data_IF_314618468983
#
_entry.id   IF_314618468983
#
_cell.length_a   1.000
_cell.length_b   1.000
_cell.length_c   1.000
_cell.angle_alpha   90.00
_cell.angle_beta   90.00
_cell.angle_gamma   90.00
#
_symmetry.space_group_name_H-M   'P 1'
#
loop_
_entity.id
_entity.type
_entity.pdbx_description
1 polymer ?
#
# COMPACT_ATOMS: atom_id res chain seq x y z
N UNK A 1 -18.37 -22.08 -8.33
CA UNK A 1 -18.00 -21.02 -8.97
C UNK A 1 -16.07 -21.75 -9.44
N UNK A 2 -15.85 -21.20 -10.69
CA UNK A 2 -14.47 -22.16 -11.12
C UNK A 2 -13.40 -21.16 -10.00
N UNK A 3 -12.86 -22.41 -9.66
CA UNK A 3 -11.26 -22.13 -8.86
C UNK A 3 -10.14 -21.68 -10.05
N UNK A 4 -10.27 -20.43 -9.96
CA UNK A 4 -8.98 -19.44 -10.74
C UNK A 4 -7.95 -19.52 -10.02
N UNK A 5 -7.31 -20.94 -9.32
CA UNK A 5 -5.65 -20.79 -8.53
C UNK A 5 -5.05 -20.57 -9.77
N UNK A 6 -4.33 -19.64 -10.18
CA UNK A 6 -3.54 -18.73 -10.98
C UNK A 6 -2.21 -18.82 -10.08
N UNK A 7 -0.71 -19.49 -10.89
CA UNK A 7 0.11 -19.36 -9.93
C UNK A 7 1.07 -18.38 -10.30
N UNK A 8 0.85 -17.53 -9.74
CA UNK A 8 1.43 -16.03 -10.47
C UNK A 8 3.11 -16.77 -10.32
N UNK A 9 3.88 -17.03 -10.12
CA UNK A 9 5.10 -17.46 -9.64
C UNK A 9 5.25 -18.61 -10.74
N UNK A 10 4.51 -19.36 -11.22
CA UNK A 10 4.77 -19.90 -12.07
C UNK A 10 4.51 -19.40 -14.04
N UNK A 11 3.77 -18.72 -13.46
CA UNK A 11 3.35 -17.52 -14.68
C UNK A 11 4.39 -16.69 -15.08
N UNK A 12 5.40 -16.30 -14.27
CA UNK A 12 6.83 -15.24 -14.33
C UNK A 12 7.56 -16.58 -14.30
N UNK A 13 7.80 -17.74 -13.21
CA UNK A 13 8.87 -18.54 -14.16
C UNK A 13 8.63 -19.03 -15.86
N UNK A 14 7.80 -18.97 -16.07
CA UNK A 14 7.19 -19.46 -17.22
C UNK A 14 7.19 -18.40 -18.37
N UNK A 15 7.04 -16.95 -18.23
CA UNK A 15 7.63 -15.96 -18.92
C UNK A 15 9.54 -15.68 -19.04
N UNK A 16 9.67 -16.18 -18.10
CA UNK A 16 11.62 -16.12 -17.64
C UNK A 16 12.07 -17.16 -18.88
N UNK A 17 11.54 -18.24 -18.48
CA UNK A 17 11.64 -19.52 -18.82
C UNK A 17 12.12 -19.15 -20.92
N UNK A 18 10.55 -18.87 -21.06
CA UNK A 18 10.23 -18.13 -22.21
C UNK A 18 11.12 -17.43 -23.18
N UNK A 19 11.34 -16.40 -22.21
CA UNK A 19 12.66 -15.48 -22.90
C UNK A 19 13.69 -16.07 -23.28
N UNK A 20 14.50 -16.89 -22.08
CA UNK A 20 15.35 -17.61 -21.84
C UNK A 20 15.15 -18.29 -23.13
N UNK A 21 14.42 -18.89 -23.44
CA UNK A 21 14.20 -20.06 -24.39
C UNK A 21 14.50 -19.47 -25.99
N UNK A 22 13.63 -17.90 -26.21
CA UNK A 22 13.67 -17.05 -27.18
C UNK A 22 15.21 -16.82 -27.36
N UNK A 23 15.81 -16.48 -26.13
CA UNK A 23 17.51 -16.32 -26.67
C UNK A 23 18.49 -17.22 -27.08
N UNK A 24 17.78 -18.31 -26.32
CA UNK A 24 18.47 -19.58 -26.80
C UNK A 24 18.37 -20.12 -28.41
N UNK A 25 17.31 -19.96 -28.74
CA UNK A 25 16.76 -19.95 -29.77
C UNK A 25 17.39 -19.20 -31.08
N UNK A 26 17.29 -18.35 -31.17
CA UNK A 26 18.42 -16.85 -31.83
C UNK A 26 19.77 -17.10 -32.06
N UNK A 27 20.40 -17.72 -30.90
CA UNK A 27 21.60 -18.53 -31.23
C UNK A 27 21.86 -19.60 -31.36
N UNK A 28 20.60 -20.00 -32.60
CA UNK A 28 20.37 -21.31 -32.75
C UNK A 28 21.14 -22.21 -33.85
N UNK A 29 22.77 -21.35 -33.96
CA UNK A 29 23.58 -22.54 -34.31
C UNK A 29 24.96 -21.66 -34.63
N UNK A 30 25.51 -21.70 -33.40
CA UNK A 30 26.63 -20.42 -33.26
C UNK A 30 27.59 -21.99 -33.84
N UNK A 31 29.06 -20.64 -34.94
CA UNK A 31 30.28 -21.47 -35.45
C UNK A 31 29.71 -21.46 -37.48
N UNK A 32 30.41 -22.92 -37.66
CA UNK A 32 30.34 -23.47 -38.98
C UNK A 32 29.14 -23.15 -39.69
N UNK A 33 28.06 -23.78 -38.73
CA UNK A 33 27.14 -23.78 -39.69
C UNK A 33 26.34 -22.49 -40.29
N UNK A 34 26.54 -21.69 -39.27
CA UNK A 34 26.17 -20.15 -39.64
C UNK A 34 26.87 -19.63 -40.23
N UNK A 35 28.29 -19.54 -40.15
CA UNK A 35 29.45 -18.88 -40.99
C UNK A 35 29.26 -19.54 -42.04
N UNK A 36 28.51 -20.62 -43.17
CA UNK A 36 29.24 -21.10 -44.27
C UNK A 36 27.07 -20.98 -44.41
N UNK A 37 26.47 -20.56 -43.96
CA UNK A 37 25.17 -20.40 -44.05
C UNK A 37 25.37 -18.90 -44.39
N UNK A 38 25.83 -17.98 -43.81
CA UNK A 38 25.62 -16.57 -43.80
C UNK A 38 26.57 -15.84 -45.56
N UNK A 39 27.79 -16.84 -45.95
CA UNK A 39 29.21 -16.75 -46.46
C UNK A 39 28.30 -16.65 -48.03
N UNK A 40 29.55 -16.01 -48.96
CA UNK A 40 29.09 -15.80 -50.49
C UNK A 40 28.85 -16.96 -51.07
N UNK A 41 28.11 -17.08 -52.08
CA UNK A 41 27.54 -18.57 -53.22
C UNK A 41 29.23 -18.44 -53.46
N UNK A 42 30.47 -18.37 -53.66
CA UNK A 42 31.61 -19.01 -54.05
C UNK A 42 32.61 -19.06 -53.01
N UNK A 43 32.37 -18.80 -51.64
CA UNK A 43 33.00 -19.08 -50.50
C UNK A 43 32.30 -20.26 -49.81
N UNK A 44 30.97 -20.32 -49.61
CA UNK A 44 30.30 -21.44 -49.76
C UNK A 44 30.69 -22.63 -50.78
N UNK A 45 30.54 -22.62 -51.77
CA UNK A 45 31.04 -23.44 -52.81
C UNK A 45 32.00 -23.94 -52.44
N UNK A 46 33.40 -23.38 -52.61
CA UNK A 46 34.71 -23.89 -51.65
C UNK A 46 35.25 -24.57 -50.98
N UNK A 47 33.84 -24.27 -50.01
CA UNK A 47 33.84 -25.18 -48.91
C UNK A 47 33.23 -26.36 -48.89
N UNK A 48 31.91 -26.20 -49.86
CA UNK A 48 31.12 -27.95 -50.06
C UNK A 48 32.05 -28.73 -51.13
N UNK A 49 32.81 -27.74 -52.04
CA UNK A 49 32.92 -28.53 -53.06
C UNK A 49 32.22 -28.78 -54.01
N UNK A 50 30.92 -28.54 -54.14
CA UNK A 50 29.72 -28.31 -55.11
C UNK A 50 29.10 -27.17 -55.24
N UNK A 51 28.21 -27.09 -56.28
CA UNK A 51 27.91 -25.73 -56.26
C UNK A 51 26.40 -26.33 -55.98
N UNK A 52 26.03 -27.34 -56.45
CA UNK A 52 24.25 -27.99 -56.20
C UNK A 52 24.18 -27.80 -54.52
N UNK A 53 25.30 -28.57 -53.43
CA UNK A 53 25.25 -28.18 -52.52
C UNK A 53 25.13 -27.53 -51.20
N UNK A 54 26.23 -26.26 -52.16
CA UNK A 54 26.34 -24.93 -51.77
C UNK A 54 24.89 -24.33 -51.92
N UNK A 55 23.67 -24.43 -52.78
CA UNK A 55 22.67 -24.09 -53.19
C UNK A 55 21.45 -24.73 -51.88
N UNK A 56 21.34 -25.99 -52.20
CA UNK A 56 20.49 -26.75 -51.60
C UNK A 56 20.70 -26.27 -49.79
N UNK A 57 22.49 -26.34 -49.27
CA UNK A 57 22.80 -25.20 -48.16
C UNK A 57 22.64 -24.32 -47.62
N UNK A 58 22.63 -23.30 -48.58
CA UNK A 58 21.88 -21.91 -48.77
C UNK A 58 20.64 -21.92 -48.39
N UNK A 59 19.32 -22.52 -49.60
CA UNK A 59 18.21 -22.56 -48.63
C UNK A 59 17.38 -23.36 -47.65
N UNK A 60 18.38 -24.60 -47.24
CA UNK A 60 17.99 -25.21 -45.88
C UNK A 60 18.44 -23.90 -44.63
N UNK A 61 19.95 -24.02 -44.75
CA UNK A 61 19.93 -22.20 -43.55
C UNK A 61 19.36 -21.56 -43.40
N UNK A 62 18.17 -20.65 -44.95
CA UNK A 62 17.58 -19.53 -45.06
C UNK A 62 15.80 -20.00 -44.44
N UNK A 63 15.47 -20.94 -44.68
CA UNK A 63 14.81 -21.92 -44.26
C UNK A 63 14.25 -22.01 -42.78
N UNK A 64 15.40 -22.84 -42.36
CA UNK A 64 15.67 -22.81 -40.86
C UNK A 64 16.21 -21.61 -40.07
N UNK A 65 16.65 -20.43 -40.16
CA UNK A 65 16.74 -19.43 -40.03
C UNK A 65 15.76 -18.62 -39.61
N UNK A 66 14.73 -18.58 -40.80
CA UNK A 66 13.58 -17.90 -40.93
C UNK A 66 12.23 -18.86 -39.80
N UNK A 67 12.57 -20.09 -39.73
CA UNK A 67 11.73 -20.88 -39.15
C UNK A 67 11.43 -20.24 -37.35
N UNK A 68 13.15 -20.54 -37.16
CA UNK A 68 13.71 -20.35 -35.51
C UNK A 68 13.36 -18.71 -35.34
N UNK A 69 13.77 -17.94 -36.28
CA UNK A 69 13.24 -16.34 -35.78
C UNK A 69 11.63 -16.27 -35.54
N UNK A 70 11.01 -16.96 -36.26
CA UNK A 70 9.62 -16.97 -35.91
C UNK A 70 9.00 -17.29 -34.93
N UNK A 71 9.88 -18.51 -34.58
CA UNK A 71 9.72 -19.12 -32.68
C UNK A 71 9.91 -18.58 -31.92
N UNK A 72 11.29 -18.08 -32.25
CA UNK A 72 12.15 -16.57 -31.10
C UNK A 72 10.72 -15.54 -30.71
N UNK A 73 9.92 -14.92 -32.06
CA UNK A 73 8.84 -14.13 -32.40
C UNK A 73 7.73 -14.24 -31.14
N UNK A 74 7.07 -15.99 -31.71
CA UNK A 74 6.35 -16.48 -31.17
C UNK A 74 6.03 -16.68 -29.09
N UNK A 75 7.46 -17.23 -28.90
CA UNK A 75 8.50 -17.44 -27.50
C UNK A 75 8.03 -16.12 -27.02
N UNK A 76 8.44 -15.10 -27.58
CA UNK A 76 8.29 -13.50 -26.77
C UNK A 76 6.81 -13.00 -26.59
N UNK A 77 5.99 -13.07 -27.56
CA UNK A 77 4.60 -12.84 -27.52
C UNK A 77 4.17 -13.83 -26.64
N UNK A 78 4.18 -15.23 -26.61
CA UNK A 78 3.72 -15.60 -25.41
C UNK A 78 3.81 -15.78 -24.39
N UNK A 79 5.46 -15.15 -23.89
CA UNK A 79 5.89 -14.73 -22.49
C UNK A 79 5.29 -13.03 -22.38
N UNK A 80 4.83 -12.35 -23.29
CA UNK A 80 4.07 -10.94 -23.36
C UNK A 80 2.44 -11.50 -22.74
N UNK A 81 2.14 -11.72 -23.20
CA UNK A 81 0.73 -12.45 -22.61
C UNK A 81 0.73 -12.98 -21.18
N UNK A 82 1.48 -13.92 -20.77
CA UNK A 82 1.91 -14.23 -19.11
C UNK A 82 2.21 -13.22 -18.50
N UNK A 83 2.79 -12.68 -18.76
CA UNK A 83 2.82 -10.91 -18.44
C UNK A 83 1.83 -10.46 -18.16
N UNK A 84 0.83 -10.22 -19.39
CA UNK A 84 -0.14 -9.15 -18.81
C UNK A 84 -0.98 -10.07 -18.29
N UNK A 85 -1.51 -11.34 -18.10
CA UNK A 85 -2.00 -12.10 -17.20
C UNK A 85 -1.79 -11.72 -16.28
N UNK A 86 -0.72 -11.47 -15.57
CA UNK A 86 0.22 -11.66 -14.11
C UNK A 86 -0.23 -10.00 -13.54
N UNK A 87 -0.17 -8.80 -14.95
CA UNK A 87 -0.22 -7.86 -14.26
C UNK A 87 -1.65 -7.45 -14.34
N UNK A 88 -2.65 -8.07 -15.24
CA UNK A 88 -4.06 -7.82 -14.68
C UNK A 88 -4.31 -8.29 -13.45
N UNK A 89 -4.06 -9.57 -12.82
CA UNK A 89 -4.09 -10.04 -11.78
C UNK A 89 -3.56 -9.25 -10.28
N UNK A 90 -2.00 -8.48 -10.77
CA UNK A 90 -1.68 -7.77 -9.64
C UNK A 90 -2.27 -6.51 -9.92
N UNK A 91 -3.16 -6.16 -10.38
CA UNK A 91 -3.85 -4.71 -10.78
C UNK A 91 -5.20 -5.12 -10.30
N UNK A 92 -5.49 -6.46 -10.17
CA UNK A 92 -7.28 -6.65 -9.08
C UNK A 92 -6.35 -7.07 -7.46
N UNK A 93 -4.93 -7.17 -7.30
CA UNK A 93 -4.27 -7.40 -5.98
C UNK A 93 -3.99 -5.72 -5.48
N UNK A 94 -3.60 -4.91 -6.05
CA UNK A 94 -3.08 -3.81 -5.72
C UNK A 94 -4.41 -2.79 -5.64
N UNK A 95 -5.23 -3.32 -6.45
CA UNK A 95 -6.60 -2.68 -5.63
C UNK A 95 -7.08 -2.97 -4.19
N UNK A 96 -6.38 -4.73 -3.81
CA UNK A 96 -6.70 -5.17 -2.15
C UNK A 96 -5.77 -3.85 -1.40
N UNK A 97 -4.18 -3.92 -2.14
CA UNK A 97 -3.42 -3.35 -1.63
C UNK A 97 -3.63 -1.90 -1.77
N UNK A 98 -4.14 -1.13 -2.20
CA UNK A 98 -4.67 0.36 -2.04
C UNK A 98 -5.92 0.28 -1.09
N UNK A 99 -6.44 -0.85 -1.00
CA UNK A 99 -7.49 -0.98 0.63
C UNK A 99 -6.45 -1.14 1.77
N UNK A 100 -4.86 -0.94 1.76
CA UNK A 100 -4.25 -1.07 2.97
C UNK A 100 -4.97 0.29 3.71
N UNK A 101 -5.14 1.76 3.18
CA UNK A 101 -5.45 2.60 3.95
C UNK A 101 -7.31 2.39 4.88
N UNK A 102 -7.46 1.77 3.81
CA UNK A 102 -9.23 0.83 4.72
C UNK A 102 -9.18 0.12 5.50
N UNK A 103 -7.59 -0.62 5.69
CA UNK A 103 -7.18 -2.21 6.81
C UNK A 103 -7.04 -1.17 7.77
N UNK A 104 -5.93 -0.52 7.78
CA UNK A 104 -6.16 0.20 9.11
C UNK A 104 -6.74 0.68 9.74
N UNK A 105 -8.49 1.36 8.91
CA UNK A 105 -9.39 1.76 9.28
C UNK A 105 -10.14 0.80 10.04
N UNK A 106 -9.95 -0.75 9.90
CA UNK A 106 -10.20 -2.17 10.21
C UNK A 106 -9.57 -2.70 11.42
N UNK A 107 -8.32 -1.74 12.06
CA UNK A 107 -7.64 -1.77 13.02
C UNK A 107 -8.44 -1.67 14.08
N UNK A 108 -9.59 -0.55 14.41
CA UNK A 108 -9.89 0.36 15.30
C UNK A 108 -8.85 0.83 15.71
N UNK A 109 -8.06 1.46 15.71
CA UNK A 109 -6.99 2.41 15.66
C UNK A 109 -7.48 3.87 16.46
N UNK A 110 -8.18 4.56 15.65
CA UNK A 110 -8.92 5.64 15.75
C UNK A 110 -9.61 5.30 16.52
N UNK A 111 -11.23 4.31 16.47
CA UNK A 111 -11.88 4.23 17.86
C UNK A 111 -11.15 3.79 18.94
N UNK A 112 -10.13 3.40 19.50
CA UNK A 112 -8.93 3.11 20.13
C UNK A 112 -8.61 4.36 20.87
N UNK A 113 -7.82 5.23 19.86
CA UNK A 113 -7.57 6.39 20.36
C UNK A 113 -8.43 7.60 20.85
N UNK A 114 -9.76 7.75 20.09
CA UNK A 114 -11.03 7.95 20.99
C UNK A 114 -11.07 7.91 22.32
N UNK A 115 -11.71 6.70 22.14
CA UNK A 115 -12.00 5.95 23.86
C UNK A 115 -11.18 6.22 24.59
N UNK A 116 -9.72 6.61 24.64
CA UNK A 116 -8.66 6.47 25.18
C UNK A 116 -8.78 8.12 25.68
N UNK A 117 -8.62 9.18 24.58
CA UNK A 117 -8.81 10.69 24.92
C UNK A 117 -10.13 10.74 25.54
N UNK A 118 -11.16 10.26 25.51
CA UNK A 118 -12.32 10.34 26.32
C UNK A 118 -12.24 9.67 27.66
N UNK A 119 -11.82 8.68 28.09
CA UNK A 119 -11.10 7.95 29.53
C UNK A 119 -10.17 8.80 30.02
N UNK A 120 -9.36 9.14 29.59
CA UNK A 120 -7.88 10.01 29.81
C UNK A 120 -8.68 11.57 30.63
N UNK A 121 -9.41 12.05 29.43
CA UNK A 121 -10.45 12.94 30.21
C UNK A 121 -11.34 13.09 31.77
N UNK A 122 -12.15 11.89 31.56
CA UNK A 122 -12.45 11.68 32.29
C UNK A 122 -12.03 11.13 33.96
N UNK A 123 -10.66 10.58 33.42
CA UNK A 123 -10.20 10.49 34.70
C UNK A 123 -9.31 11.80 35.48
N UNK A 124 -9.35 12.82 34.30
CA UNK A 124 -8.69 14.22 34.50
C UNK A 124 -9.90 15.08 35.58
N UNK A 125 -10.95 14.77 34.72
CA UNK A 125 -12.38 15.59 36.00
C UNK A 125 -12.45 15.01 36.75
N UNK A 126 -12.66 13.65 36.87
CA UNK A 126 -13.01 12.96 38.40
C UNK A 126 -11.85 13.52 39.11
N UNK A 127 -10.62 13.81 39.08
CA UNK A 127 -9.40 13.81 40.23
C UNK A 127 -9.87 15.16 40.39
N UNK A 128 -9.64 16.28 39.46
CA UNK A 128 -10.73 17.73 40.44
C UNK A 128 -11.90 17.37 40.83
N UNK A 129 -12.92 16.62 40.43
CA UNK A 129 -14.40 16.44 41.46
C UNK A 129 -13.90 16.30 42.74
N UNK A 130 -13.09 14.53 42.72
CA UNK A 130 -13.14 13.81 43.86
C UNK A 130 -12.41 15.43 45.11
N UNK A 131 -11.05 16.05 44.24
CA UNK A 131 -10.19 17.16 45.60
C UNK A 131 -11.38 18.05 45.78
N UNK A 132 -12.30 18.78 44.89
CA UNK A 132 -13.44 19.68 45.39
C UNK A 132 -14.32 18.99 46.64
N UNK A 133 -14.73 17.51 46.34
CA UNK A 133 -15.74 17.07 47.14
C UNK A 133 -14.85 17.06 48.18
N UNK A 134 -13.63 16.56 48.02
CA UNK A 134 -12.42 16.48 50.06
C UNK A 134 -12.61 18.00 50.30
N UNK A 135 -12.39 18.78 49.46
CA UNK A 135 -12.13 20.21 49.75
C UNK A 135 -13.39 20.93 50.44
N UNK A 136 -14.55 20.39 50.27
CA UNK A 136 -15.88 20.63 51.22
C UNK A 136 -16.15 19.73 51.80
N UNK A 137 -15.92 18.68 52.06
CA UNK A 137 -15.74 18.00 53.32
C UNK A 137 -17.26 16.63 52.72
N UNK A 138 -17.48 16.54 51.57
CA UNK A 138 -18.48 15.68 50.81
C UNK A 138 -17.88 14.44 50.24
N UNK A 139 -17.15 14.37 49.81
CA UNK A 139 -16.49 13.08 49.08
C UNK A 139 -17.14 11.92 49.99
N UNK A 140 -17.79 11.69 51.35
CA UNK A 140 -18.52 10.25 51.83
C UNK A 140 -19.96 10.28 51.04
N UNK A 141 -20.32 11.36 51.35
CA UNK A 141 -21.35 11.76 50.41
C UNK A 141 -22.20 11.06 49.52
N UNK A 142 -20.79 11.68 48.35
CA UNK A 142 -21.13 11.40 46.62
C UNK A 142 -20.62 10.09 46.38
N UNK A 143 -19.82 9.63 47.60
CA UNK A 143 -19.87 8.27 47.05
C UNK A 143 -20.68 7.07 47.07
N UNK A 144 -21.54 7.65 48.13
CA UNK A 144 -22.68 6.64 48.48
C UNK A 144 -23.93 7.27 47.00
N UNK A 145 -23.87 8.52 47.22
CA UNK A 145 -24.99 8.83 45.87
C UNK A 145 -24.65 9.81 44.94
N UNK A 146 -23.56 9.05 44.26
CA UNK A 146 -22.48 9.41 42.67
C UNK A 146 -23.59 10.47 42.09
N UNK A 147 -24.91 10.03 41.79
CA UNK A 147 -26.00 10.67 40.69
C UNK A 147 -26.39 11.87 41.49
N UNK A 148 -26.48 12.64 42.73
CA UNK A 148 -26.67 13.72 43.25
C UNK A 148 -26.16 14.80 43.19
N UNK A 149 -26.92 16.50 43.13
CA UNK A 149 -26.27 17.82 42.47
C UNK A 149 -26.08 18.08 44.16
N UNK A 150 -25.27 19.06 43.70
CA UNK A 150 -24.44 19.39 45.12
C UNK A 150 -25.54 20.98 45.50
N UNK A 151 -25.86 21.62 44.46
CA UNK A 151 -26.97 22.51 44.14
C UNK A 151 -28.54 22.11 44.62
N UNK A 152 -28.98 20.24 44.30
CA UNK A 152 -30.09 19.88 44.90
C UNK A 152 -30.22 19.64 46.47
N UNK A 153 -28.94 19.31 46.54
CA UNK A 153 -28.82 18.52 47.95
C UNK A 153 -28.97 19.80 49.04
N UNK A 154 -28.25 20.90 48.53
CA UNK A 154 -27.51 22.06 49.64
C UNK A 154 -29.01 23.55 49.72
N UNK A 155 -30.07 22.88 48.77
CA UNK A 155 -31.07 23.77 48.67
C UNK A 155 -32.29 23.10 49.45
N UNK A 156 -31.83 21.71 49.57
CA UNK A 156 -32.88 20.56 50.37
C UNK A 156 -33.39 21.28 51.56
N UNK A 157 -34.48 20.87 52.01
CA UNK A 157 -35.12 20.88 53.86
C UNK A 157 -33.96 20.27 54.80
N UNK A 158 -33.30 18.98 54.24
CA UNK A 158 -32.23 18.34 55.23
C UNK A 158 -31.14 18.51 54.67
N UNK A 159 -30.05 19.94 54.22
CA UNK A 159 -29.00 20.24 53.92
C UNK A 159 -27.98 19.25 54.53
N UNK A 160 -26.71 18.72 54.40
CA UNK A 160 -25.78 18.22 54.69
C UNK A 160 -25.05 19.50 55.50
N UNK A 161 -24.18 19.33 56.27
CA UNK A 161 -23.12 20.01 57.04
C UNK A 161 -22.29 20.72 55.95
N UNK A 162 -22.03 19.91 54.99
CA UNK A 162 -20.33 20.22 53.84
C UNK A 162 -20.81 21.58 53.00
N UNK A 163 -22.54 21.40 53.28
CA UNK A 163 -23.34 22.33 52.58
C UNK A 163 -22.95 24.06 52.69
N UNK A 164 -22.17 24.04 54.00
CA UNK A 164 -21.58 25.53 54.70
C UNK A 164 -20.62 25.54 53.96
N UNK A 165 -19.73 24.81 53.61
CA UNK A 165 -18.29 24.92 52.75
C UNK A 165 -18.34 25.63 51.67
N UNK A 166 -19.40 24.46 51.05
CA UNK A 166 -19.71 24.71 49.29
C UNK A 166 -20.46 26.18 49.31
N UNK A 167 -21.23 27.14 49.87
CA UNK A 167 -21.85 28.13 49.84
C UNK A 167 -20.49 29.14 50.04
N UNK A 168 -19.16 29.05 51.11
CA UNK A 168 -18.55 29.90 51.35
C UNK A 168 -17.45 29.87 49.75
N UNK A 169 -17.28 28.73 49.46
CA UNK A 169 -16.15 28.80 48.35
C UNK A 169 -17.40 29.10 46.88
N UNK A 170 -18.72 29.92 47.22
CA UNK A 170 -19.66 29.85 45.82
C UNK A 170 -20.49 29.05 45.39
N UNK A 171 -21.86 29.45 44.88
CA UNK A 171 -22.15 28.26 44.21
C UNK A 171 -22.27 27.54 42.94
N UNK A 172 -21.16 28.48 42.15
CA UNK A 172 -20.94 27.89 41.07
C UNK A 172 -19.21 27.67 40.95
N UNK A 173 -19.05 27.47 41.92
CA UNK A 173 -17.75 27.28 42.33
C UNK A 173 -17.05 25.36 41.81
N UNK A 174 -18.16 25.04 41.66
CA UNK A 174 -17.59 23.08 41.49
C UNK A 174 -17.60 22.50 40.38
N UNK A 175 -16.42 22.02 40.16
CA UNK A 175 -15.73 21.57 38.54
C UNK A 175 -16.97 20.79 38.03
N UNK A 176 -17.50 20.54 36.81
CA UNK A 176 -18.27 19.65 36.41
C UNK A 176 -18.20 18.21 37.04
N UNK A 177 -19.63 17.89 37.20
CA UNK A 177 -19.39 16.04 37.26
C UNK A 177 -18.92 15.51 36.47
N UNK A 178 -18.10 14.61 36.43
CA UNK A 178 -17.42 13.58 35.19
C UNK A 178 -18.72 12.67 34.57
N UNK A 179 -19.20 12.44 35.22
CA UNK A 179 -20.73 11.15 35.40
C UNK A 179 -19.80 10.42 35.03
N UNK A 180 -20.51 9.24 34.32
CA UNK A 180 -20.43 7.99 34.64
C UNK A 180 -18.77 7.52 33.77
N UNK A 181 -18.36 6.72 34.02
CA UNK A 181 -16.84 6.33 33.35
C UNK A 181 -17.22 5.80 31.93
N UNK A 182 -16.34 6.31 31.10
CA UNK A 182 -16.47 5.68 29.98
C UNK A 182 -16.00 4.21 29.55
N UNK A 183 -16.28 3.82 28.54
CA UNK A 183 -15.45 2.47 28.96
C UNK A 183 -14.01 2.61 28.90
N UNK A 184 -12.90 1.95 29.49
CA UNK A 184 -12.00 1.58 29.48
C UNK A 184 -11.05 0.97 27.83
N UNK A 185 -10.55 2.08 27.89
CA UNK A 185 -9.30 1.08 26.49
C UNK A 185 -8.42 -0.16 26.96
N UNK A 186 -8.49 -0.54 25.55
CA UNK A 186 -7.36 -1.67 25.74
C UNK A 186 -5.77 -0.89 26.48
N UNK A 187 -5.09 -1.66 27.32
CA UNK A 187 -3.94 -0.68 27.56
C UNK A 187 -3.30 -0.27 26.45
N UNK A 188 -2.96 -1.13 25.32
CA UNK A 188 -2.16 -0.65 24.06
C UNK A 188 -3.23 -0.85 22.75
N UNK A 189 -2.93 -0.20 21.79
CA UNK A 189 -3.36 0.16 20.29
C UNK A 189 -3.80 -1.30 19.53
N UNK A 190 -4.65 -1.45 19.07
CA UNK A 190 -4.73 -2.94 18.35
C UNK A 190 -3.53 -2.23 16.77
N UNK A 191 -2.62 -2.93 16.97
CA UNK A 191 -1.48 -3.37 15.62
C UNK A 191 -1.62 -4.65 14.76
N UNK A 192 -2.05 -5.26 14.85
CA UNK A 192 -2.61 -6.41 14.34
C UNK A 192 -4.03 -7.25 13.68
N UNK A 193 -4.30 -7.37 12.46
CA UNK A 193 -5.33 -7.83 12.30
C UNK A 193 -4.55 -9.20 11.23
N UNK A 194 -5.29 -9.86 11.61
CA UNK A 194 -5.40 -11.48 10.55
C UNK A 194 -7.00 -12.23 10.07
N UNK A 195 -6.91 -12.37 9.08
CA UNK A 195 -7.67 -13.21 8.62
C UNK A 195 -7.74 -14.23 7.30
N UNK A 196 -8.45 -15.59 7.55
CA UNK A 196 -8.29 -16.61 6.77
C UNK A 196 -9.61 -17.02 6.41
N UNK A 197 -9.63 -17.53 5.24
CA UNK A 197 -10.61 -18.32 4.89
C UNK A 197 -10.58 -19.25 3.33
N UNK A 198 -11.46 -19.79 2.44
CA UNK A 198 -11.28 -20.48 1.53
C UNK A 198 -10.48 -19.79 0.71
N UNK A 199 -9.76 -18.58 0.33
CA UNK A 199 -9.57 -17.99 -0.68
C UNK A 199 -8.14 -17.83 0.14
N UNK A 200 -7.48 -18.05 1.32
CA UNK A 200 -6.31 -17.61 1.71
C UNK A 200 -6.11 -16.81 3.12
N UNK A 201 -4.96 -16.39 3.19
CA UNK A 201 -4.52 -15.23 4.82
C UNK A 201 -4.34 -13.88 4.17
N UNK A 202 -4.83 -13.10 5.22
CA UNK A 202 -4.34 -11.81 5.08
C UNK A 202 -4.02 -11.23 6.42
N UNK A 203 -2.76 -11.05 6.52
CA UNK A 203 -1.86 -10.49 7.89
C UNK A 203 -1.65 -9.24 7.69
N UNK A 204 -2.18 -8.42 8.60
CA UNK A 204 -1.92 -6.44 8.70
C UNK A 204 -1.03 -6.62 9.68
N UNK A 205 -0.08 -5.82 9.85
CA UNK A 205 0.51 -5.36 11.34
C UNK A 205 0.74 -4.30 10.60
N UNK A 206 1.01 -3.37 11.79
CA UNK A 206 1.37 -1.57 11.83
C UNK A 206 2.19 -1.89 13.28
N UNK A 207 3.59 -0.65 12.56
CA UNK A 207 4.32 -0.37 13.61
C UNK A 207 3.15 1.42 13.96
N UNK A 208 3.58 1.54 15.68
CA UNK A 208 3.14 3.26 16.08
C UNK A 208 4.36 3.70 16.53
N UNK A 209 4.37 5.39 16.15
CA UNK A 209 5.60 5.91 17.15
C UNK A 209 4.99 6.54 18.64
N UNK A 210 5.68 7.01 19.28
CA UNK A 210 5.27 7.12 20.46
C UNK A 210 4.10 8.20 20.83
N UNK A 211 3.55 8.71 20.21
CA UNK A 211 2.11 9.44 20.46
C UNK A 211 1.52 8.71 19.53
N UNK A 212 1.43 7.18 19.12
CA UNK A 212 0.56 6.12 18.63
C UNK A 212 0.08 6.37 17.22
N UNK A 213 0.80 7.26 16.67
CA UNK A 213 0.89 7.17 14.76
C UNK A 213 1.46 6.24 13.91
N UNK A 214 0.98 5.61 12.70
CA UNK A 214 0.98 4.70 12.42
C UNK A 214 2.49 5.02 11.80
N UNK A 215 3.33 4.68 11.62
CA UNK A 215 4.46 5.08 10.93
C UNK A 215 5.35 4.05 10.04
N UNK A 216 4.49 2.49 10.12
CA UNK A 216 4.63 1.35 9.31
C UNK A 216 3.51 0.40 9.06
N UNK A 217 3.16 -0.12 7.84
CA UNK A 217 2.35 -0.85 7.50
C UNK A 217 2.73 -1.84 7.27
N UNK A 218 2.85 -3.03 7.37
CA UNK A 218 2.96 -4.11 6.75
C UNK A 218 1.85 -5.62 6.37
N UNK A 219 1.59 -5.64 5.29
CA UNK A 219 1.20 -6.54 4.54
C UNK A 219 0.82 -8.12 4.22
N UNK A 220 0.51 -9.06 4.53
CA UNK A 220 0.89 -10.13 4.00
C UNK A 220 -0.05 -10.92 3.73
N UNK A 221 0.09 -11.02 1.96
CA UNK A 221 -1.15 -11.74 1.76
C UNK A 221 -0.87 -13.18 1.22
N UNK A 222 -1.26 -14.47 1.55
CA UNK A 222 -1.33 -15.72 0.76
C UNK A 222 -2.18 -16.44 0.61
N UNK A 223 -2.58 -16.96 -0.41
CA UNK A 223 -3.00 -17.60 -1.18
C UNK A 223 -3.32 -19.26 -0.75
N UNK A 224 -4.09 -20.50 -1.06
CA UNK A 224 -4.18 -21.61 -0.36
C UNK A 224 -3.27 -22.44 -0.58
N UNK A 225 -2.64 -21.86 -1.50
CA UNK A 225 -1.54 -23.41 -2.24
C UNK A 225 0.06 -22.29 -1.60
N UNK A 226 -0.02 -21.51 -1.03
CA UNK A 226 0.95 -21.33 -0.12
C UNK A 226 1.94 -19.98 -0.71
N UNK A 227 1.31 -19.18 -2.17
CA UNK A 227 1.71 -18.66 -2.40
C UNK A 227 1.60 -17.14 -2.15
N UNK A 228 2.28 -15.91 -2.00
CA UNK A 228 2.27 -15.03 -1.44
C UNK A 228 2.85 -13.60 -1.18
N UNK A 229 2.37 -13.04 -1.42
CA UNK A 229 3.65 -11.10 -1.55
C UNK A 229 3.47 -10.54 0.04
N UNK A 230 4.42 -10.03 0.05
CA UNK A 230 4.47 -8.90 1.39
C UNK A 230 4.53 -7.59 1.39
N UNK A 231 3.79 -6.30 1.25
CA UNK A 231 4.04 -5.11 1.13
C UNK A 231 4.29 -4.30 2.61
N UNK A 232 5.38 -3.54 2.17
CA UNK A 232 5.26 -2.50 3.67
C UNK A 232 5.77 -1.16 2.76
N UNK A 233 4.39 -0.25 3.75
CA UNK A 233 4.85 0.90 3.77
C UNK A 233 5.06 1.63 4.74
N UNK A 234 6.33 2.49 4.53
CA UNK A 234 7.44 2.91 5.30
C UNK A 234 6.63 4.54 5.15
N UNK A 235 6.50 5.52 6.19
CA UNK A 235 5.64 6.82 6.53
C UNK A 235 6.91 7.54 6.72
N UNK A 236 7.17 8.92 6.40
CA UNK A 236 8.46 9.53 6.84
C UNK A 236 7.59 10.67 8.17
N UNK A 237 7.95 10.56 9.21
CA UNK A 237 7.07 10.85 10.12
C UNK A 237 6.30 10.76 10.83
N UNK A 238 5.76 11.92 11.51
CA UNK A 238 4.27 11.78 12.00
C UNK A 238 3.17 12.22 10.87
N UNK A 239 1.85 11.48 11.12
CA UNK A 239 0.96 12.52 10.07
C UNK A 239 0.51 13.84 9.80
N UNK A 240 0.67 14.29 8.38
CA UNK A 240 0.36 15.72 7.95
C UNK A 240 -0.96 15.63 7.22
N UNK A 241 -1.63 16.35 7.87
CA UNK A 241 -2.67 16.45 7.72
C UNK A 241 -3.47 17.65 6.73
N UNK A 242 -3.82 17.50 5.31
CA UNK A 242 -4.02 19.12 4.49
C UNK A 242 -5.76 18.76 4.20
N UNK A 243 -6.42 20.11 4.25
CA UNK A 243 -7.57 20.20 4.04
C UNK A 243 -7.63 20.58 2.58
N UNK A 244 -8.54 19.70 1.72
CA UNK A 244 -8.86 19.78 0.43
C UNK A 244 -9.11 20.71 0.38
N UNK A 245 -9.07 22.28 -0.42
CA UNK A 245 -9.96 23.57 -0.36
C UNK A 245 -10.73 23.52 -1.93
N UNK A 246 -11.86 22.28 -1.93
CA UNK A 246 -12.30 22.01 -3.47
C UNK A 246 -13.78 23.18 -2.71
N UNK A 247 -13.99 24.17 -3.58
CA UNK A 247 -15.01 24.75 -3.19
C UNK A 247 -16.73 24.15 -2.87
N UNK A 248 -17.25 24.73 -2.37
CA UNK A 248 -18.57 25.22 -1.65
C UNK A 248 -19.17 23.51 -2.27
N UNK A 249 -19.64 22.67 -1.49
CA UNK A 249 -21.04 22.45 -0.74
C UNK A 249 -20.65 21.91 0.65
N UNK A 250 -21.32 22.25 1.26
CA UNK A 250 -22.12 21.27 2.26
C UNK A 250 -21.46 20.46 3.66
N UNK A 251 -20.92 20.93 4.68
CA UNK A 251 -21.56 20.30 5.98
C UNK A 251 -21.05 18.90 6.57
N UNK A 252 -20.24 18.34 6.09
CA UNK A 252 -19.67 17.23 6.48
C UNK A 252 -18.14 18.10 6.30
N UNK A 253 -17.31 17.45 7.43
CA UNK A 253 -15.82 17.37 7.83
C UNK A 253 -15.16 17.62 6.34
N UNK A 254 -14.29 18.70 6.33
CA UNK A 254 -13.46 19.05 5.32
C UNK A 254 -12.89 17.96 4.88
N UNK A 255 -12.62 17.58 3.65
CA UNK A 255 -12.24 15.82 2.92
C UNK A 255 -10.49 16.52 3.45
N UNK A 256 -9.53 16.00 4.06
CA UNK A 256 -8.55 16.15 4.44
C UNK A 256 -7.55 14.66 3.77
N UNK A 257 -6.56 15.40 3.24
CA UNK A 257 -5.20 13.90 2.97
C UNK A 257 -4.04 14.32 3.79
N UNK A 258 -3.33 13.23 3.80
CA UNK A 258 -2.00 13.06 4.41
C UNK A 258 -1.14 13.36 3.57
N UNK A 259 -0.25 14.66 3.68
CA UNK A 259 0.78 14.64 2.60
C UNK A 259 2.20 14.22 2.85
N UNK A 260 2.30 13.08 4.19
CA UNK A 260 4.12 12.60 3.94
C UNK A 260 4.25 11.95 3.09
N UNK A 261 5.78 12.15 2.79
CA UNK A 261 6.31 10.76 1.72
C UNK A 261 6.11 9.98 2.68
N UNK A 262 6.11 8.51 2.00
CA UNK A 262 6.42 7.33 1.63
C UNK A 262 6.55 6.30 1.11
N UNK A 263 7.69 5.01 1.36
CA UNK A 263 7.93 4.18 0.75
C UNK A 263 6.95 2.83 0.61
N UNK A 264 6.82 2.59 -0.45
CA UNK A 264 6.64 0.91 -0.37
C UNK A 264 7.52 0.03 -1.12
N UNK A 265 7.23 -0.93 -0.16
CA UNK A 265 8.14 -2.08 -0.67
C UNK A 265 7.32 -3.55 -0.75
N UNK A 266 7.38 -3.98 -2.16
CA UNK A 266 6.75 -5.64 -2.35
C UNK A 266 7.70 -6.65 -1.89
N UNK A 267 7.72 -6.87 -1.37
CA UNK A 267 8.44 -8.77 -2.00
C UNK A 267 7.30 -9.97 -2.68
N UNK A 268 8.02 -10.08 -3.54
CA UNK A 268 6.79 -11.23 -3.77
C UNK A 268 7.48 -12.66 -3.67
N UNK A 269 6.53 -13.53 -4.35
CA UNK A 269 7.08 -15.33 -3.92
C UNK A 269 8.18 -15.98 -4.21
N UNK A 270 8.56 -15.28 -5.21
CA UNK A 270 10.08 -15.26 -5.71
C UNK A 270 11.49 -14.53 -5.06
N UNK A 271 10.92 -14.26 -4.05
CA UNK A 271 12.36 -13.36 -3.61
C UNK A 271 12.50 -12.36 -4.31
N UNK A 272 11.58 -11.39 -5.32
CA UNK A 272 12.10 -10.60 -6.15
C UNK A 272 11.37 -9.57 -5.48
N UNK A 273 12.05 -8.10 -5.29
CA UNK A 273 11.56 -6.96 -4.74
C UNK A 273 11.21 -5.77 -5.55
N UNK A 274 9.95 -5.22 -5.67
CA UNK A 274 9.80 -3.53 -5.86
C UNK A 274 9.78 -2.42 -4.70
N UNK A 275 10.48 -1.00 -5.38
CA UNK A 275 10.49 -0.52 -4.26
C UNK A 275 9.54 0.66 -4.92
N UNK A 276 9.09 1.47 -4.05
CA UNK A 276 8.18 2.87 -5.12
C UNK A 276 7.93 3.86 -4.07
N UNK A 277 9.13 4.84 -4.42
CA UNK A 277 9.49 6.20 -3.45
C UNK A 277 8.31 7.46 -3.84
N UNK A 278 7.45 7.71 -2.73
CA UNK A 278 6.35 8.93 -2.97
C UNK A 278 6.85 10.05 -2.14
N UNK A 279 6.89 11.34 -2.72
CA UNK A 279 6.60 12.39 -2.72
C UNK A 279 5.62 13.22 -2.65
N UNK A 280 5.25 13.77 -1.38
CA UNK A 280 4.01 14.12 -1.06
C UNK A 280 3.83 15.84 -0.92
N UNK A 281 3.45 16.97 -2.06
CA UNK A 281 3.38 17.84 -2.03
C UNK A 281 2.03 18.84 -1.06
N UNK A 282 2.30 19.66 -0.53
CA UNK A 282 1.11 20.15 0.15
C UNK A 282 -0.27 20.61 -0.83
N UNK A 283 -0.15 20.65 -2.21
CA UNK A 283 -1.08 20.86 -3.02
C UNK A 283 -2.12 19.70 -3.34
N UNK A 284 -1.15 18.34 -2.64
CA UNK A 284 -1.90 17.15 -2.96
C UNK A 284 -0.65 16.33 -4.34
N UNK A 285 -0.49 17.46 -5.31
CA UNK A 285 0.39 16.83 -6.15
C UNK A 285 1.27 15.73 -5.65
N UNK A 286 2.69 15.22 -6.56
CA UNK A 286 3.88 14.68 -5.76
C UNK A 286 4.57 14.23 -7.22
N UNK A 287 6.05 13.20 -6.96
CA UNK A 287 6.68 12.41 -7.74
C UNK A 287 6.17 10.85 -7.02
N UNK A 288 6.42 9.80 -8.07
CA UNK A 288 6.41 8.57 -7.37
C UNK A 288 7.65 8.27 -8.63
N UNK A 289 8.95 7.44 -7.47
CA UNK A 289 9.77 6.88 -8.54
C UNK A 289 9.35 5.29 -8.17
N UNK A 290 9.77 4.27 -8.82
CA UNK A 290 9.32 2.94 -8.85
C UNK A 290 11.08 1.96 -9.31
N UNK A 291 11.69 1.03 -8.51
CA UNK A 291 12.05 0.19 -9.07
C UNK A 291 12.20 -1.33 -8.80
N UNK A 292 12.39 -1.68 -9.86
CA UNK A 292 12.17 -3.19 -10.07
C UNK A 292 13.38 -3.94 -10.96
N UNK A 293 13.97 -4.59 -10.23
CA UNK A 293 15.28 -5.50 -10.81
C UNK A 293 16.23 -3.69 -10.89
N UNK A 294 16.17 -3.86 -13.04
CA UNK A 294 16.91 -3.25 -13.36
C UNK A 294 16.48 -2.14 -14.26
N UNK A 295 14.79 -2.12 -13.85
CA UNK A 295 13.73 -1.00 -14.33
C UNK A 295 13.58 -0.32 -13.13
N UNK A 296 13.44 0.95 -13.69
CA UNK A 296 13.18 2.60 -13.25
C UNK A 296 11.70 3.26 -14.06
N UNK A 297 11.11 3.17 -13.10
CA UNK A 297 10.10 4.39 -13.72
C UNK A 297 9.70 5.84 -12.86
N UNK A 298 9.48 6.28 -13.61
CA UNK A 298 8.78 7.51 -13.12
C UNK A 298 7.64 8.48 -13.05
N UNK A 299 6.75 8.90 -12.25
CA UNK A 299 5.59 9.06 -12.32
C UNK A 299 5.33 10.56 -11.52
N UNK A 300 4.18 11.16 -12.19
CA UNK A 300 3.84 12.65 -11.47
C UNK A 300 2.26 12.72 -11.35
N UNK A 301 1.80 13.43 -9.76
CA UNK A 301 0.68 13.51 -10.16
C UNK A 301 0.09 14.64 -9.45
N UNK A 302 -0.84 15.26 -9.88
CA UNK A 302 -1.79 16.67 -10.61
C UNK A 302 -2.78 16.47 -8.91
N UNK A 303 -2.42 17.33 -8.05
CA UNK A 303 -3.23 17.64 -6.90
C UNK A 303 -3.83 16.29 -6.03
N UNK A 304 -5.02 16.34 -5.42
CA UNK A 304 -4.67 14.97 -3.85
C UNK A 304 -5.82 13.90 -4.69
N UNK A 305 -6.70 14.67 -5.70
CA UNK A 305 -7.36 13.57 -6.67
C UNK A 305 -6.74 13.14 -8.02
N UNK A 306 -5.34 13.50 -8.12
CA UNK A 306 -4.98 13.28 -9.56
C UNK A 306 -4.42 11.77 -9.63
N UNK A 307 -4.57 11.38 -10.75
CA UNK A 307 -4.11 9.86 -11.09
C UNK A 307 -2.72 10.39 -11.01
N UNK A 308 -2.13 9.01 -10.96
CA UNK A 308 -0.53 9.12 -11.27
C UNK A 308 -0.21 8.77 -12.77
N UNK A 309 0.56 9.90 -13.39
CA UNK A 309 0.77 9.68 -14.81
C UNK A 309 2.32 9.05 -15.14
N UNK A 310 2.51 8.54 -15.92
CA UNK A 310 4.17 8.29 -16.20
C UNK A 310 4.58 10.39 -16.56
N UNK A 311 5.93 10.45 -15.86
CA UNK A 311 6.50 11.62 -16.57
C UNK A 311 7.18 11.43 -17.28
N UNK A 312 6.27 12.18 -18.51
CA UNK A 312 6.84 12.91 -19.76
C UNK A 312 8.46 12.95 -20.07
N UNK A 313 9.25 13.93 -18.71
CA UNK A 313 10.77 13.94 -18.73
C UNK A 313 11.62 12.95 -18.75
N UNK A 314 10.91 11.72 -18.63
CA UNK A 314 11.61 10.65 -18.45
C UNK A 314 10.74 9.32 -19.16
N UNK A 315 10.22 9.42 -20.22
CA UNK A 315 9.61 8.51 -21.15
C UNK A 315 10.67 7.93 -21.87
N UNK A 316 11.44 8.01 -22.36
CA UNK A 316 12.35 7.55 -23.11
C UNK A 316 13.41 6.44 -22.01
N UNK A 317 13.82 7.20 -20.97
CA UNK A 317 14.61 6.58 -20.43
C UNK A 317 13.90 5.06 -19.32
N UNK A 318 11.90 5.47 -19.17
CA UNK A 318 11.52 4.54 -18.67
C UNK A 318 10.81 3.24 -19.80
N UNK A 319 10.96 3.67 -21.16
CA UNK A 319 11.00 2.73 -21.93
C UNK A 319 12.30 1.82 -22.24
N UNK A 320 13.38 2.17 -22.28
CA UNK A 320 14.35 0.89 -22.02
C UNK A 320 15.22 1.51 -23.17
N UNK A 321 16.42 0.37 -23.50
CA UNK A 321 17.20 0.68 -24.35
C UNK A 321 16.69 1.00 -25.73
N UNK A 322 16.67 1.47 -26.59
CA UNK A 322 16.22 1.64 -28.02
C UNK A 322 14.81 1.93 -28.41
N UNK A 323 14.26 1.91 -27.47
CA UNK A 323 12.45 2.09 -27.07
C UNK A 323 12.27 3.85 -27.56
N UNK A 324 11.22 4.06 -27.88
CA UNK A 324 10.70 5.41 -27.55
C UNK A 324 9.45 5.60 -26.73
N UNK A 325 9.73 6.08 -25.81
CA UNK A 325 8.98 6.17 -24.63
C UNK A 325 7.25 6.57 -25.38
N UNK A 326 6.19 5.67 -25.07
CA UNK A 326 4.79 6.20 -25.24
C UNK A 326 4.52 7.57 -24.23
N UNK A 327 3.83 8.61 -24.57
CA UNK A 327 3.70 9.39 -24.04
C UNK A 327 2.19 9.41 -23.05
N UNK A 328 1.46 8.09 -23.56
CA UNK A 328 0.27 7.96 -23.10
C UNK A 328 0.10 7.49 -21.88
N UNK A 329 -1.12 7.39 -21.26
CA UNK A 329 -1.42 7.12 -19.86
C UNK A 329 -1.61 5.62 -19.97
N UNK A 330 0.42 5.11 -19.50
CA UNK A 330 0.18 3.62 -18.67
C UNK A 330 0.14 4.45 -17.31
N UNK A 331 -0.99 2.97 -16.36
CA UNK A 331 -1.22 3.31 -15.09
C UNK A 331 -0.55 3.05 -14.68
N UNK A 332 0.29 3.28 -13.47
CA UNK A 332 1.25 2.61 -12.10
C UNK A 332 0.84 1.49 -12.23
N UNK A 333 2.02 0.47 -11.33
CA UNK A 333 1.41 -0.51 -10.76
C UNK A 333 0.89 0.39 -9.42
N UNK A 334 -0.42 -0.71 -9.25
CA UNK A 334 -0.90 0.16 -8.02
C UNK A 334 -0.82 0.29 -6.78
N UNK A 335 -1.30 1.24 -6.02
CA UNK A 335 -0.68 1.41 -4.63
C UNK A 335 -0.66 3.16 -4.49
N UNK A 336 -1.20 3.66 -5.55
CA UNK A 336 -0.48 4.91 -5.21
C UNK A 336 -2.03 6.28 -4.72
N UNK A 337 -2.88 5.62 -4.29
CA UNK A 337 -3.37 6.10 -4.10
C UNK A 337 -3.78 7.03 -2.60
N UNK A 338 -3.77 8.27 -2.17
CA UNK A 338 -3.18 8.69 -1.22
C UNK A 338 -4.65 8.87 -0.35
N UNK A 339 -4.65 8.69 0.94
CA UNK A 339 -5.18 8.05 2.39
C UNK A 339 -6.24 9.33 1.94
N UNK A 340 -7.61 9.27 1.62
CA UNK A 340 -8.70 10.16 1.69
C UNK A 340 -9.83 9.65 3.19
#
# INVERSE_FOLDING_TARGET
>A
MVDFAIDYNNLHTIQSKLRALAEKADTGTPGAFRDLGEALAGERKAALGSSSLSYAFNNFYHHSKSRTGKAKEGLNELADTFKAVSDVFFDGDAKISAAAGLMTKSLGIDQWRDTKAAHDKWLADKAKWDEYLAGIGATGFFRDHPEESIRHTCHGPDAPAWCAAWKAKGEDSAPPNPGDEPPKPADKPPTSYHHQDEHGTIDVNVELDENNNIIKETSKITNPQGQGYETTTTYKGPPEWVDIEDGKDRGKDPDKFDVRDYTITTKYGDGTTSTSVYTINQDGGGTMITTAGDKTEHYLRKGPRGEWERDPAYADADAGPGKKGNTGVDKPPPGGHVLI
#
